data_IF_026254203819
#
_entry.id   IF_026254203819
#
_cell.length_a   1.000
_cell.length_b   1.000
_cell.length_c   1.000
_cell.angle_alpha   90.00
_cell.angle_beta   90.00
_cell.angle_gamma   90.00
#
_symmetry.space_group_name_H-M   'P 1'
#
loop_
_entity.id
_entity.type
_entity.pdbx_description
1 polymer ?
#
# COMPACT_ATOMS: atom_id res chain seq x y z
N UNK A 1 11.75 27.14 25.25
CA UNK A 1 10.35 27.01 25.30
C UNK A 1 10.02 27.41 24.05
N UNK A 2 9.82 26.33 22.83
CA UNK A 2 9.24 26.62 21.79
C UNK A 2 6.99 26.55 22.29
N UNK A 3 7.14 27.69 21.35
CA UNK A 3 5.18 27.52 21.65
C UNK A 3 4.31 26.48 21.10
N UNK A 4 3.93 25.69 21.98
CA UNK A 4 2.92 24.81 21.28
C UNK A 4 2.26 25.16 20.57
N UNK A 5 1.77 24.00 19.78
CA UNK A 5 0.33 23.93 18.19
C UNK A 5 -0.54 25.29 18.34
N UNK A 6 0.03 25.92 17.50
CA UNK A 6 -1.27 27.49 17.47
C UNK A 6 -2.82 26.89 16.73
N UNK A 7 -2.84 25.93 16.10
CA UNK A 7 -4.03 25.24 15.33
C UNK A 7 -3.93 23.89 15.32
N UNK A 8 -5.17 23.69 14.51
CA UNK A 8 -5.72 21.85 14.36
C UNK A 8 -4.68 21.03 13.57
N UNK A 9 -3.97 21.68 12.35
CA UNK A 9 -3.58 21.36 11.60
C UNK A 9 -2.40 21.10 12.47
N UNK A 10 -1.26 22.34 12.76
CA UNK A 10 0.13 21.55 13.38
C UNK A 10 -0.02 20.84 14.40
N UNK A 11 -1.66 20.57 15.45
CA UNK A 11 -1.50 19.94 16.44
C UNK A 11 -1.26 17.69 15.49
N UNK A 12 -1.80 17.97 14.56
CA UNK A 12 -1.91 16.43 13.86
C UNK A 12 -0.99 16.11 12.88
N UNK A 13 -0.41 17.77 12.79
CA UNK A 13 1.69 17.38 12.19
C UNK A 13 2.43 16.87 13.13
N UNK A 14 2.17 17.55 14.24
CA UNK A 14 2.96 16.88 15.05
C UNK A 14 2.82 15.96 16.05
N UNK A 15 1.64 15.21 15.90
CA UNK A 15 1.41 13.86 16.31
C UNK A 15 1.69 12.91 15.22
N UNK A 16 1.64 13.17 14.03
CA UNK A 16 2.43 12.35 12.90
C UNK A 16 3.72 12.29 12.89
N UNK A 17 4.27 13.49 13.62
CA UNK A 17 5.85 12.94 13.47
C UNK A 17 5.85 12.43 14.75
N UNK A 18 5.74 12.64 15.67
CA UNK A 18 5.52 11.52 16.76
C UNK A 18 5.09 10.42 16.93
N UNK A 19 4.44 10.03 15.72
CA UNK A 19 4.81 8.55 15.01
C UNK A 19 3.47 7.89 15.37
N UNK A 20 2.46 9.02 16.16
CA UNK A 20 1.04 8.31 15.99
C UNK A 20 0.26 8.21 14.80
N UNK A 21 -0.35 7.23 14.25
CA UNK A 21 -0.43 6.86 12.69
C UNK A 21 -2.45 7.20 13.19
N UNK A 22 -2.48 7.31 14.03
CA UNK A 22 -4.14 8.29 14.44
C UNK A 22 -4.17 9.20 15.03
N UNK A 23 -4.93 9.71 15.01
CA UNK A 23 -5.26 11.06 16.74
C UNK A 23 -6.84 10.85 16.93
N UNK A 24 -7.67 10.68 17.76
CA UNK A 24 -8.57 10.87 17.97
C UNK A 24 -9.23 11.78 18.90
N UNK A 25 -9.39 13.03 18.97
CA UNK A 25 -9.60 14.30 19.73
C UNK A 25 -11.05 13.40 20.38
N UNK A 26 -11.18 12.86 21.38
CA UNK A 26 -12.14 13.18 22.47
C UNK A 26 -12.62 14.33 23.32
N UNK A 27 -13.69 14.96 23.00
CA UNK A 27 -13.86 15.75 23.64
C UNK A 27 -14.88 16.94 22.35
N UNK A 28 -15.48 16.99 21.66
CA UNK A 28 -16.09 17.80 20.55
C UNK A 28 -17.07 16.68 19.87
N UNK A 29 -18.49 16.53 20.35
CA UNK A 29 -19.33 15.89 19.78
C UNK A 29 -19.39 16.63 18.30
N UNK A 30 -18.85 16.21 17.30
CA UNK A 30 -18.77 16.41 15.79
C UNK A 30 -19.51 15.47 15.43
N UNK A 31 -21.16 15.66 14.88
CA UNK A 31 -21.61 15.18 14.15
C UNK A 31 -20.77 14.76 12.38
N UNK A 32 -20.26 13.70 12.34
CA UNK A 32 -19.88 13.80 11.47
C UNK A 32 -20.34 13.47 10.02
N UNK A 33 -21.84 14.03 10.02
CA UNK A 33 -22.84 14.07 8.81
C UNK A 33 -21.96 15.39 8.30
N UNK A 34 -21.36 15.10 7.33
CA UNK A 34 -20.90 15.66 6.26
C UNK A 34 -19.45 16.16 5.45
N UNK A 35 -18.55 15.47 6.15
CA UNK A 35 -17.00 15.76 6.28
C UNK A 35 -16.80 14.50 5.01
N UNK A 36 -17.73 13.45 4.58
CA UNK A 36 -17.35 12.54 3.90
C UNK A 36 -18.14 13.51 2.54
N UNK A 37 -18.50 14.31 2.62
CA UNK A 37 -18.87 14.59 1.82
C UNK A 37 -17.38 15.49 0.22
N UNK A 38 -17.01 15.91 1.01
CA UNK A 38 -15.37 17.04 0.88
C UNK A 38 -13.93 15.54 0.61
N UNK A 39 -13.89 14.85 1.13
CA UNK A 39 -12.92 13.73 1.23
C UNK A 39 -12.54 12.73 0.00
N UNK A 40 -13.92 12.82 -0.73
CA UNK A 40 -13.76 11.53 -1.50
C UNK A 40 -13.37 10.01 -1.36
N UNK A 41 -13.38 9.92 -0.11
CA UNK A 41 -13.68 8.89 0.89
C UNK A 41 -14.46 8.39 1.45
N UNK A 42 -14.96 7.50 2.12
CA UNK A 42 -15.54 6.57 3.16
C UNK A 42 -14.97 6.84 4.73
N UNK A 43 -15.02 7.30 5.76
CA UNK A 43 -14.39 7.04 7.48
C UNK A 43 -15.15 5.98 7.75
N UNK A 44 -14.66 4.74 7.57
CA UNK A 44 -15.64 3.85 8.58
C UNK A 44 -15.96 3.57 9.46
N UNK A 45 -16.83 4.01 10.07
CA UNK A 45 -16.99 4.12 11.83
C UNK A 45 -17.37 2.67 11.88
N UNK A 46 -16.15 2.31 12.82
CA UNK A 46 -16.45 1.21 13.41
C UNK A 46 -15.94 0.94 15.13
N UNK A 47 -17.74 -0.10 15.37
CA UNK A 47 -17.86 0.42 16.84
C UNK A 47 -17.35 -0.63 17.86
N UNK A 48 -16.89 -1.94 17.16
CA UNK A 48 -16.33 -2.73 18.22
C UNK A 48 -15.46 -3.59 17.64
N UNK A 49 -14.72 -4.36 18.26
CA UNK A 49 -12.98 -4.72 17.88
C UNK A 49 -13.45 -6.01 16.95
N UNK A 50 -14.55 -6.51 16.86
CA UNK A 50 -14.77 -7.39 15.84
C UNK A 50 -15.34 -6.86 14.40
N UNK A 51 -15.81 -5.79 13.79
CA UNK A 51 -15.59 -5.13 13.11
C UNK A 51 -14.46 -4.55 12.46
N UNK A 52 -13.40 -3.86 13.35
CA UNK A 52 -12.16 -4.14 13.16
C UNK A 52 -11.07 -4.97 13.04
N UNK A 53 -11.35 -6.14 13.28
CA UNK A 53 -11.05 -7.63 12.48
C UNK A 53 -11.34 -7.52 11.06
N UNK A 54 -12.53 -7.29 10.65
CA UNK A 54 -13.22 -7.65 9.40
C UNK A 54 -12.87 -6.09 8.33
N UNK A 55 -12.52 -5.32 9.21
CA UNK A 55 -12.06 -4.21 7.98
C UNK A 55 -11.21 -4.67 6.65
N UNK A 56 -11.21 -3.81 5.74
CA UNK A 56 -10.35 -4.13 4.87
C UNK A 56 -9.03 -3.83 5.07
N UNK A 57 -7.74 -4.65 4.65
CA UNK A 57 -6.73 -4.26 5.07
C UNK A 57 -5.88 -3.07 4.29
N UNK A 58 -6.41 -1.99 4.84
CA UNK A 58 -5.50 -0.89 4.11
C UNK A 58 -4.31 -0.63 4.08
N UNK A 59 -3.43 -0.98 3.50
CA UNK A 59 -2.01 -0.53 3.97
C UNK A 59 -1.12 0.78 3.68
N UNK A 60 -0.34 1.72 4.07
CA UNK A 60 -0.06 2.83 3.69
C UNK A 60 1.29 2.18 3.60
N UNK A 61 2.15 3.22 2.59
CA UNK A 61 3.42 2.73 2.39
C UNK A 61 4.17 2.76 3.54
N UNK A 62 4.23 3.88 4.74
CA UNK A 62 4.52 4.00 6.30
C UNK A 62 4.29 3.18 6.99
N UNK A 63 2.60 2.12 6.81
CA UNK A 63 2.48 0.98 7.60
C UNK A 63 3.41 -0.38 7.02
N UNK A 64 3.89 -0.78 5.97
CA UNK A 64 4.64 -1.13 5.47
C UNK A 64 5.96 -1.41 5.78
N UNK A 65 6.82 -0.20 5.64
CA UNK A 65 7.77 -0.22 6.24
C UNK A 65 8.39 -0.49 7.46
N UNK A 66 7.19 0.12 8.94
CA UNK A 66 7.11 0.04 9.89
C UNK A 66 6.85 -2.19 9.99
N UNK A 67 5.72 -2.59 9.48
CA UNK A 67 5.70 -3.86 9.57
C UNK A 67 7.03 -5.08 8.96
N UNK A 68 8.05 -4.09 8.07
CA UNK A 68 8.87 -5.16 7.38
C UNK A 68 9.90 -4.56 8.84
N UNK A 69 9.85 -3.80 9.58
CA UNK A 69 10.93 -3.36 10.16
C UNK A 69 10.82 -4.39 11.78
N UNK A 70 9.70 -4.24 12.38
CA UNK A 70 9.03 -5.12 13.21
C UNK A 70 9.13 -6.74 12.75
N UNK A 71 10.63 -6.91 12.84
CA UNK A 71 10.70 -8.06 12.80
C UNK A 71 12.09 -8.53 13.87
N UNK A 72 12.56 -9.96 14.24
CA UNK A 72 13.72 -10.44 14.51
C UNK A 72 15.00 -10.08 13.59
N UNK A 73 16.30 -9.82 13.89
CA UNK A 73 17.02 -9.42 13.28
C UNK A 73 17.26 -8.36 12.45
N UNK A 74 16.65 -7.50 12.73
CA UNK A 74 16.32 -5.83 12.39
C UNK A 74 17.62 -5.20 13.00
N UNK A 75 18.12 -5.58 13.52
CA UNK A 75 19.30 -4.74 14.05
C UNK A 75 20.79 -5.38 13.04
N UNK A 76 20.49 -6.27 12.45
CA UNK A 76 21.68 -6.41 11.51
C UNK A 76 21.55 -5.96 9.99
N UNK A 77 20.34 -5.05 9.83
CA UNK A 77 19.81 -4.70 8.68
C UNK A 77 20.46 -3.08 8.02
N UNK A 78 21.31 -2.98 7.21
CA UNK A 78 21.91 -1.89 6.58
C UNK A 78 20.89 -1.03 5.81
N UNK A 79 19.94 -1.90 4.84
CA UNK A 79 19.18 -0.90 3.87
C UNK A 79 17.43 -1.56 3.94
N UNK A 80 17.06 -1.09 3.21
CA UNK A 80 15.66 -1.20 2.94
C UNK A 80 15.29 -0.56 1.08
N UNK A 81 15.06 -1.52 0.25
CA UNK A 81 14.53 -1.35 -0.96
C UNK A 81 13.11 -1.00 -0.95
N UNK A 82 12.34 0.12 -1.50
CA UNK A 82 11.18 0.27 -1.60
C UNK A 82 10.75 0.22 -3.33
N UNK A 83 9.65 -0.19 -3.89
CA UNK A 83 9.08 -0.20 -5.22
C UNK A 83 7.57 0.24 -4.68
N UNK A 84 7.22 1.71 -5.12
CA UNK A 84 6.11 2.11 -5.64
C UNK A 84 5.75 2.05 -6.92
N UNK A 85 4.45 1.41 -7.22
CA UNK A 85 3.77 1.41 -8.48
C UNK A 85 2.55 2.53 -8.23
N UNK A 86 2.14 3.13 -9.43
CA UNK A 86 1.39 4.04 -9.05
C UNK A 86 0.60 4.09 -10.71
N UNK A 87 -0.40 4.58 -10.51
CA UNK A 87 -2.13 4.73 -11.61
C UNK A 87 -1.07 5.51 -12.38
N UNK A 88 -0.76 5.21 -14.26
CA UNK A 88 -0.52 6.45 -14.98
C UNK A 88 -1.76 6.89 -15.57
N UNK A 89 -1.30 8.26 -15.59
CA UNK A 89 -2.51 8.92 -16.76
C UNK A 89 -2.96 8.95 -18.08
N UNK A 90 -1.42 7.98 -18.60
CA UNK A 90 -1.80 7.98 -20.00
C UNK A 90 -1.12 6.28 -20.34
N UNK A 91 -1.75 5.17 -21.20
CA UNK A 91 -1.96 4.30 -21.33
C UNK A 91 -2.01 3.53 -22.71
N UNK A 92 -0.77 2.82 -23.06
CA UNK A 92 -0.84 2.80 -24.43
C UNK A 92 -1.48 4.10 -25.87
N UNK A 93 -1.37 4.96 -25.25
CA UNK A 93 -1.49 6.10 -26.32
C UNK A 93 -2.85 6.72 -26.13
N UNK A 94 -3.90 6.13 -24.72
CA UNK A 94 -5.15 6.36 -24.62
C UNK A 94 -5.37 7.22 -22.91
N UNK A 95 -5.65 8.07 -23.19
CA UNK A 95 -5.95 8.83 -21.53
C UNK A 95 -6.55 7.72 -20.43
N UNK A 96 -6.13 7.26 -19.83
CA UNK A 96 -6.62 6.61 -18.49
C UNK A 96 -7.60 7.33 -17.22
N UNK A 97 -8.91 6.82 -17.63
CA UNK A 97 -10.01 7.66 -16.28
C UNK A 97 -9.49 7.07 -14.94
N UNK A 98 -9.73 5.80 -15.15
CA UNK A 98 -9.74 5.04 -13.61
C UNK A 98 -9.09 3.67 -14.02
N UNK A 99 -8.35 3.16 -13.09
CA UNK A 99 -8.26 1.72 -13.07
C UNK A 99 -8.86 0.75 -12.04
N UNK A 100 -9.41 -0.58 -12.62
CA UNK A 100 -10.46 -0.89 -11.60
C UNK A 100 -9.34 -2.65 -11.16
N UNK A 101 -9.28 -3.13 -9.99
CA UNK A 101 -8.18 -4.03 -10.02
C UNK A 101 -9.49 -4.80 -8.53
N UNK A 102 -9.29 -6.28 -9.19
CA UNK A 102 -10.46 -7.19 -8.35
C UNK A 102 -9.37 -8.62 -7.95
N UNK A 103 -9.30 -9.44 -7.00
CA UNK A 103 -8.52 -10.43 -6.46
C UNK A 103 -9.76 -11.03 -5.85
N UNK A 104 -9.38 -12.31 -5.95
CA UNK A 104 -9.77 -13.23 -4.49
C UNK A 104 -9.12 -13.42 -3.47
N UNK A 105 -9.11 -12.94 -1.85
CA UNK A 105 -8.37 -12.31 -1.12
C UNK A 105 -7.39 -13.47 -0.33
N UNK A 106 -8.50 -14.68 -0.21
CA UNK A 106 -7.34 -15.88 0.10
C UNK A 106 -6.44 -16.30 -0.61
N UNK A 107 -6.52 -16.48 -1.80
CA UNK A 107 -5.42 -16.56 -2.73
C UNK A 107 -4.71 -15.81 -3.10
N UNK A 108 -4.93 -14.26 -3.39
CA UNK A 108 -4.15 -13.35 -3.47
C UNK A 108 -2.86 -13.36 -1.77
N UNK A 109 -3.52 -13.53 -0.68
CA UNK A 109 -3.04 -13.63 0.47
C UNK A 109 -1.55 -14.49 0.30
N UNK A 110 -2.50 -16.21 -0.13
CA UNK A 110 -1.49 -16.74 -0.47
C UNK A 110 -0.20 -16.70 -0.97
N UNK A 111 -0.80 -15.82 -2.29
CA UNK A 111 0.28 -15.98 -3.07
C UNK A 111 1.45 -14.83 -2.87
N UNK A 112 0.89 -13.58 -2.03
CA UNK A 112 1.85 -13.20 -1.72
C UNK A 112 2.77 -13.21 -0.39
N UNK A 113 2.40 -13.94 0.29
CA UNK A 113 3.51 -15.06 1.25
C UNK A 113 4.16 -15.69 0.81
N UNK A 114 3.60 -16.70 -0.23
CA UNK A 114 5.14 -17.75 -0.80
C UNK A 114 5.88 -16.64 -1.89
N UNK A 115 5.77 -15.31 -2.34
CA UNK A 115 6.09 -14.55 -2.79
C UNK A 115 7.58 -13.62 -1.86
N UNK A 116 6.72 -13.26 -0.69
CA UNK A 116 7.52 -12.77 0.23
C UNK A 116 8.55 -13.53 0.95
N UNK A 117 7.92 -14.86 1.15
CA UNK A 117 8.81 -16.40 1.98
C UNK A 117 9.75 -16.64 0.66
N UNK A 118 10.47 -16.72 -0.59
CA UNK A 118 10.87 -16.62 -1.76
C UNK A 118 11.56 -15.74 -2.04
N UNK A 119 11.96 -14.62 -1.43
CA UNK A 119 12.45 -12.94 -1.24
C UNK A 119 13.07 -13.33 0.05
N UNK A 120 12.76 -14.01 1.15
CA UNK A 120 13.19 -13.59 2.17
C UNK A 120 14.66 -14.56 2.36
N UNK A 121 14.25 -15.93 1.43
CA UNK A 121 15.25 -16.85 1.65
C UNK A 121 16.50 -16.97 0.55
N UNK A 122 16.61 -15.28 0.08
CA UNK A 122 17.54 -14.64 -0.92
C UNK A 122 18.74 -14.35 0.33
N UNK A 123 20.22 -14.29 -0.87
CA UNK A 123 21.28 -14.14 0.48
C UNK A 123 21.22 -12.64 0.72
N UNK A 124 21.37 -12.34 2.64
CA UNK A 124 21.27 -11.32 2.56
C UNK A 124 20.18 -10.79 2.77
N UNK A 125 18.77 -11.22 2.60
CA UNK A 125 17.70 -10.37 3.03
C UNK A 125 17.13 -10.85 4.50
N UNK A 126 16.51 -9.95 4.92
CA UNK A 126 15.72 -10.55 6.62
C UNK A 126 14.63 -10.45 6.63
N UNK A 127 13.75 -9.56 5.08
CA UNK A 127 12.36 -9.35 5.22
C UNK A 127 12.09 -8.77 4.05
N UNK A 128 10.75 -9.17 3.41
CA UNK A 128 10.28 -8.78 2.62
C UNK A 128 8.54 -8.57 2.66
N UNK A 129 7.71 -7.42 2.15
CA UNK A 129 6.60 -7.40 2.27
C UNK A 129 6.06 -6.56 1.21
N UNK A 130 4.84 -7.82 0.57
CA UNK A 130 4.18 -6.71 -0.43
C UNK A 130 2.64 -6.74 -0.46
N UNK A 131 2.19 -5.03 -0.92
CA UNK A 131 1.23 -4.56 -0.34
C UNK A 131 0.48 -4.67 -2.14
N UNK A 132 -0.49 -5.03 -2.26
CA UNK A 132 -1.52 -4.27 -3.92
C UNK A 132 -2.64 -3.87 -3.51
N UNK A 133 -3.30 -2.74 -3.66
CA UNK A 133 -4.37 -1.71 -3.10
C UNK A 133 -5.31 -2.59 -4.22
N UNK A 134 -6.26 -2.74 -3.82
CA UNK A 134 -7.65 -2.96 -5.02
C UNK A 134 -8.67 -2.02 -4.95
N UNK A 135 -9.76 -2.57 -5.65
CA UNK A 135 -10.95 -1.56 -6.40
C UNK A 135 -10.72 -0.56 -7.06
N UNK A 136 -11.15 0.50 -6.85
CA UNK A 136 -11.30 2.11 -8.25
C UNK A 136 -9.90 2.92 -8.03
N UNK A 137 -8.67 3.11 -8.98
CA UNK A 137 -7.71 3.67 -8.83
C UNK A 137 -7.87 4.78 -9.30
N UNK A 138 -7.35 6.09 -9.48
CA UNK A 138 -7.27 7.42 -10.29
C UNK A 138 -5.92 6.96 -10.44
N UNK A 139 -5.86 7.95 -11.74
CA UNK A 139 -4.53 8.62 -12.40
C UNK A 139 -3.53 9.01 -11.15
N UNK A 140 -1.99 8.83 -10.83
CA UNK A 140 -1.19 9.44 -9.83
C UNK A 140 -1.32 8.26 -8.31
N UNK A 141 -3.10 7.70 -8.04
CA UNK A 141 -2.66 6.77 -6.81
C UNK A 141 -1.92 5.81 -6.97
N UNK A 142 -1.11 5.06 -5.91
CA UNK A 142 -0.49 4.19 -5.27
C UNK A 142 -1.19 3.11 -5.68
N UNK A 143 -0.93 1.75 -6.42
CA UNK A 143 -1.05 0.59 -6.64
C UNK A 143 -0.66 -0.29 -5.71
N UNK A 144 0.33 -0.28 -5.79
CA UNK A 144 1.36 -1.22 -4.88
C UNK A 144 2.89 -0.71 -4.17
N UNK A 145 3.10 -1.67 -3.13
CA UNK A 145 4.27 -1.22 -2.10
C UNK A 145 5.18 -2.84 -1.74
N UNK A 146 6.35 -2.64 -2.36
CA UNK A 146 7.10 -3.71 -2.19
C UNK A 146 8.01 -3.39 -1.16
N UNK A 147 8.26 -4.05 -0.49
CA UNK A 147 9.80 -3.40 0.40
C UNK A 147 10.27 -4.75 0.74
N UNK A 148 11.96 -4.69 0.66
CA UNK A 148 12.95 -5.58 0.85
C UNK A 148 14.22 -5.05 1.90
N UNK A 149 14.19 -5.64 3.60
CA UNK A 149 15.01 -5.49 4.12
C UNK A 149 16.50 -5.79 4.06
N UNK A 150 17.28 -5.84 3.67
CA UNK A 150 18.22 -6.61 3.75
C UNK A 150 19.68 -6.08 5.06
N UNK A 151 20.74 -6.79 4.98
CA UNK A 151 21.99 -6.94 5.59
C UNK A 151 23.16 -5.22 5.01
N UNK A 152 22.95 -5.25 3.79
CA UNK A 152 23.32 -4.22 2.82
C UNK A 152 22.86 -3.91 1.93
N UNK A 153 22.94 -2.53 1.68
CA UNK A 153 22.60 -1.80 0.22
C UNK A 153 22.46 -2.59 -0.68
N UNK A 154 23.65 -3.72 -0.95
CA UNK A 154 23.94 -4.03 -2.27
C UNK A 154 23.02 -5.20 -2.28
N UNK A 155 22.62 -5.76 -0.93
CA UNK A 155 21.37 -7.42 -1.20
C UNK A 155 20.22 -6.75 -1.52
N UNK A 156 19.57 -5.67 -1.22
CA UNK A 156 18.18 -5.19 -1.34
C UNK A 156 17.59 -5.22 -3.37
N UNK A 157 18.65 -4.87 -4.10
CA UNK A 157 18.52 -4.49 -5.23
C UNK A 157 17.79 -5.39 -5.99
N UNK A 158 18.64 -6.63 -6.65
CA UNK A 158 18.32 -7.97 -6.87
C UNK A 158 16.83 -8.32 -6.47
N UNK A 159 16.76 -8.66 -4.90
CA UNK A 159 15.64 -8.89 -4.64
C UNK A 159 14.27 -8.11 -4.72
N UNK A 160 13.95 -7.08 -4.80
CA UNK A 160 13.62 -6.06 -5.15
C UNK A 160 12.81 -6.19 -6.42
N UNK A 161 13.52 -6.52 -7.13
CA UNK A 161 13.62 -6.53 -8.81
C UNK A 161 12.69 -8.00 -8.35
N UNK A 162 13.09 -9.17 -8.60
CA UNK A 162 12.84 -10.21 -8.45
C UNK A 162 11.60 -10.05 -7.64
N UNK A 163 11.08 -9.46 -6.68
CA UNK A 163 9.76 -9.50 -5.69
C UNK A 163 8.64 -8.35 -6.67
N UNK A 164 8.90 -7.62 -7.66
CA UNK A 164 7.95 -7.03 -8.42
C UNK A 164 8.07 -8.08 -10.28
N UNK A 165 8.73 -8.52 -10.12
CA UNK A 165 8.78 -9.74 -11.17
C UNK A 165 7.71 -10.78 -10.87
N UNK A 166 7.92 -11.35 -9.63
CA UNK A 166 7.08 -12.38 -9.50
C UNK A 166 5.83 -12.01 -9.08
N UNK A 167 5.76 -10.97 -8.27
CA UNK A 167 3.95 -10.03 -8.07
C UNK A 167 3.56 -10.29 -8.94
N UNK A 168 4.04 -9.15 -10.19
CA UNK A 168 3.48 -9.30 -11.86
C UNK A 168 2.47 -10.46 -12.55
N UNK A 169 3.77 -11.48 -11.88
CA UNK A 169 3.47 -12.83 -12.84
C UNK A 169 2.68 -14.00 -11.99
N UNK A 170 2.65 -13.90 -10.63
CA UNK A 170 2.03 -14.88 -9.68
C UNK A 170 1.02 -14.39 -9.01
N UNK A 171 1.00 -12.83 -8.82
CA UNK A 171 -0.53 -12.33 -8.11
C UNK A 171 -1.71 -12.93 -8.69
N UNK A 172 -2.86 -13.78 -8.55
CA UNK A 172 -4.17 -13.49 -8.73
C UNK A 172 -5.04 -12.21 -9.35
N UNK A 173 -4.40 -11.08 -9.66
CA UNK A 173 -5.17 -9.81 -9.51
C UNK A 173 -5.65 -9.51 -11.43
N UNK A 174 -7.31 -9.08 -11.15
CA UNK A 174 -7.62 -8.98 -12.50
C UNK A 174 -7.08 -7.06 -12.79
N UNK A 175 -7.01 -6.55 -14.03
CA UNK A 175 -7.19 -5.81 -14.08
C UNK A 175 -7.77 -5.11 -15.02
N UNK A 176 -8.59 -4.02 -14.61
CA UNK A 176 -9.77 -3.59 -15.65
C UNK A 176 -9.31 -1.89 -16.02
N UNK A 177 -9.01 -1.46 -17.05
CA UNK A 177 -8.93 0.03 -17.50
C UNK A 177 -9.52 0.60 -17.90
N UNK A 178 -10.36 1.62 -17.44
CA UNK A 178 -11.20 2.82 -17.90
C UNK A 178 -11.01 3.59 -18.59
N UNK A 179 -10.71 4.13 -19.96
CA UNK A 179 -10.54 5.51 -20.63
C UNK A 179 -11.61 6.34 -20.81
N UNK A 180 -11.14 7.39 -21.39
CA UNK A 180 -12.51 8.57 -21.49
C UNK A 180 -13.35 8.15 -22.33
N UNK A 181 -12.40 7.39 -24.01
CA UNK A 181 -13.77 6.96 -24.98
C UNK A 181 -14.11 5.35 -24.54
N UNK A 182 -13.76 4.92 -23.48
CA UNK A 182 -14.62 3.22 -23.44
C UNK A 182 -13.81 2.58 -22.34
N UNK A 183 -14.39 1.63 -22.14
CA UNK A 183 -13.89 0.54 -21.06
C UNK A 183 -12.94 -0.75 -21.88
N UNK A 184 -11.78 -1.18 -21.49
CA UNK A 184 -11.42 -2.59 -22.03
C UNK A 184 -11.12 -3.24 -20.47
N UNK A 185 -11.18 -4.77 -20.36
CA UNK A 185 -10.77 -5.28 -19.53
C UNK A 185 -9.55 -5.76 -20.10
N UNK A 186 -8.50 -6.10 -19.16
CA UNK A 186 -6.71 -6.28 -19.49
C UNK A 186 -6.76 -7.76 -18.74
N UNK A 187 -6.75 -8.86 -19.22
CA UNK A 187 -6.08 -9.97 -18.53
C UNK A 187 -4.62 -10.16 -18.68
N UNK A 188 -4.01 -9.72 -17.42
CA UNK A 188 -2.29 -10.14 -17.60
C UNK A 188 -1.98 -11.38 -18.14
N UNK A 189 -2.76 -12.50 -18.59
CA UNK A 189 -1.96 -13.59 -19.20
C UNK A 189 -1.33 -14.15 -21.17
N UNK A 190 -1.82 -12.98 -21.43
CA UNK A 190 -1.80 -12.91 -22.95
C UNK A 190 -1.09 -11.67 -23.64
N UNK A 191 -0.60 -10.68 -23.09
CA UNK A 191 -0.04 -9.42 -23.30
C UNK A 191 1.47 -9.65 -22.83
N UNK A 192 2.17 -10.97 -24.01
CA UNK A 192 3.99 -10.62 -23.75
C UNK A 192 4.22 -10.23 -25.48
N UNK A 193 4.74 -9.21 -25.47
CA UNK A 193 5.66 -8.66 -25.96
C UNK A 193 7.29 -8.29 -25.38
#
# INVERSE_FOLDING_TARGET
MTAGPKNIRDALETLADLGFEYAAMLGFELELEGLEKGLGFKIPKVKTVEEVEKAPEIESLKSLVIKTKCVEGVERCGAMGIFVGFVRKESEGKTVSRLEYEAYDEMLNEKVREIEERIKQMPGIVNARIYHKRGVLMPGEDIVYITVMGEHRKDIWEPLKEAVELMKKELPIWKKEVYEDGEVWVHDVERRD
#
